data_IF_745329507107
#
_entry.id   IF_745329507107
#
_cell.length_a   1.000
_cell.length_b   1.000
_cell.length_c   1.000
_cell.angle_alpha   90.00
_cell.angle_beta   90.00
_cell.angle_gamma   90.00
#
_symmetry.space_group_name_H-M   'P 1'
#
loop_
_entity.id
_entity.type
_entity.pdbx_description
1 polymer ?
#
# COMPACT_ATOMS: atom_id res chain seq x y z
N UNK A 1 -50.01 39.04 15.68
CA UNK A 1 -50.38 38.33 15.06
C UNK A 1 -49.07 38.00 14.31
N UNK A 2 -47.97 38.57 14.07
CA UNK A 2 -46.97 38.01 13.14
C UNK A 2 -46.12 36.96 13.88
N UNK A 3 -46.29 36.60 15.35
CA UNK A 3 -45.71 35.69 15.56
C UNK A 3 -46.37 34.11 15.33
N UNK A 4 -46.98 34.11 15.55
CA UNK A 4 -48.61 33.12 14.35
C UNK A 4 -48.17 32.46 13.63
N UNK A 5 -48.14 33.07 12.69
CA UNK A 5 -47.64 33.55 11.16
C UNK A 5 -46.52 32.57 10.78
N UNK A 6 -45.81 33.43 11.28
CA UNK A 6 -44.19 32.55 11.49
C UNK A 6 -43.86 31.28 12.50
N UNK A 7 -44.80 30.54 13.00
CA UNK A 7 -44.82 29.40 13.10
C UNK A 7 -45.39 28.18 12.56
N UNK A 8 -46.71 28.98 12.00
CA UNK A 8 -47.24 27.99 10.57
C UNK A 8 -46.21 28.05 9.80
N UNK A 9 -45.42 28.88 9.46
CA UNK A 9 -44.90 28.83 7.81
C UNK A 9 -43.50 27.64 8.78
N UNK A 10 -43.02 27.58 9.57
CA UNK A 10 -42.37 26.77 9.93
C UNK A 10 -42.44 25.39 9.65
N UNK A 11 -43.64 25.22 10.52
CA UNK A 11 -44.62 24.00 10.34
C UNK A 11 -45.02 23.21 9.23
N UNK A 12 -45.39 24.65 7.51
CA UNK A 12 -45.44 24.03 6.68
C UNK A 12 -44.15 23.93 5.90
N UNK A 13 -42.66 24.26 6.41
CA UNK A 13 -41.27 23.98 5.46
C UNK A 13 -41.27 22.82 6.37
N UNK A 14 -41.58 21.98 7.15
CA UNK A 14 -41.48 20.91 7.95
C UNK A 14 -42.17 19.79 7.49
N UNK A 15 -43.39 19.89 7.08
CA UNK A 15 -43.95 19.05 6.53
C UNK A 15 -43.60 19.16 5.08
N UNK A 16 -43.54 20.14 4.25
CA UNK A 16 -42.86 20.17 2.18
C UNK A 16 -41.61 18.71 2.57
N UNK A 17 -40.92 19.46 3.93
CA UNK A 17 -39.62 18.46 4.08
C UNK A 17 -39.75 16.75 4.04
N UNK A 18 -40.95 16.57 5.01
CA UNK A 18 -41.10 15.24 5.36
C UNK A 18 -41.54 14.65 3.62
N UNK A 19 -42.30 15.34 3.10
CA UNK A 19 -42.99 14.93 1.83
C UNK A 19 -41.89 14.36 0.79
N UNK A 20 -40.80 15.53 0.75
CA UNK A 20 -39.40 15.41 -0.04
C UNK A 20 -38.76 14.02 0.69
N UNK A 21 -38.72 13.92 2.08
CA UNK A 21 -38.20 12.81 2.20
C UNK A 21 -38.30 11.51 2.36
N UNK A 22 -39.81 11.20 1.94
CA UNK A 22 -40.16 9.74 2.51
C UNK A 22 -39.93 8.99 0.65
N UNK A 23 -39.92 9.91 -0.65
CA UNK A 23 -39.77 9.18 -1.77
C UNK A 23 -37.99 9.05 -1.90
N UNK A 24 -36.94 9.85 -1.14
CA UNK A 24 -36.03 9.43 -0.71
C UNK A 24 -35.16 8.03 -0.39
N UNK A 25 -36.14 8.32 0.68
CA UNK A 25 -36.68 7.27 1.88
C UNK A 25 -36.47 5.94 1.38
N UNK A 26 -37.79 5.99 0.25
CA UNK A 26 -37.77 4.81 -0.46
C UNK A 26 -37.34 4.09 -1.78
N UNK A 27 -36.64 4.93 -2.21
CA UNK A 27 -35.57 4.92 -3.49
C UNK A 27 -34.26 4.64 -3.16
N UNK A 28 -33.88 4.84 -1.68
CA UNK A 28 -32.36 4.71 -0.99
C UNK A 28 -32.74 3.19 -0.53
N UNK A 29 -33.71 2.71 0.31
CA UNK A 29 -34.18 1.37 0.57
C UNK A 29 -34.12 0.41 -0.72
N UNK A 30 -34.62 0.73 -1.93
CA UNK A 30 -34.84 -0.05 -3.17
C UNK A 30 -33.08 0.07 -3.72
N UNK A 31 -32.28 1.14 -3.42
CA UNK A 31 -31.03 1.18 -3.51
C UNK A 31 -30.14 -0.33 -2.94
N UNK A 32 -30.73 -0.26 -1.97
CA UNK A 32 -29.77 -1.51 -0.67
C UNK A 32 -30.21 -2.67 -1.07
N UNK A 33 -31.31 -2.58 -1.19
CA UNK A 33 -31.78 -4.21 -1.62
C UNK A 33 -31.42 -4.53 -3.32
N UNK A 34 -31.25 -3.74 -4.15
CA UNK A 34 -30.35 -4.08 -5.25
C UNK A 34 -29.15 -3.95 -5.00
N UNK A 35 -28.35 -3.48 -4.62
CA UNK A 35 -26.97 -3.42 -4.00
C UNK A 35 -26.44 -4.77 -3.43
N UNK A 36 -27.57 -5.08 -2.32
CA UNK A 36 -26.87 -6.32 -1.48
C UNK A 36 -26.98 -7.81 -2.42
N UNK A 37 -28.28 -7.20 -3.29
CA UNK A 37 -28.47 -8.67 -4.42
C UNK A 37 -27.06 -8.67 -5.65
N UNK A 38 -26.83 -7.41 -6.48
CA UNK A 38 -25.36 -7.46 -6.86
C UNK A 38 -24.68 -7.84 -6.24
N UNK A 39 -23.93 -7.73 -4.99
CA UNK A 39 -22.67 -7.60 -3.64
C UNK A 39 -22.89 -9.36 -3.54
N UNK A 40 -24.14 -9.90 -3.34
CA UNK A 40 -24.29 -11.57 -3.23
C UNK A 40 -23.47 -12.05 -4.96
N UNK A 41 -24.45 -11.46 -6.22
CA UNK A 41 -23.62 -11.61 -6.85
C UNK A 41 -22.58 -11.79 -7.55
N UNK A 42 -21.98 -10.71 -7.39
CA UNK A 42 -20.51 -10.18 -7.65
C UNK A 42 -19.70 -11.69 -6.92
N UNK A 43 -20.00 -11.47 -5.50
CA UNK A 43 -19.07 -12.60 -4.27
C UNK A 43 -19.27 -14.09 -5.16
N UNK A 44 -20.28 -14.37 -5.47
CA UNK A 44 -20.78 -15.70 -6.54
C UNK A 44 -19.74 -15.77 -7.44
N UNK A 45 -19.91 -14.96 -8.35
CA UNK A 45 -19.22 -14.72 -9.74
C UNK A 45 -17.26 -14.90 -9.29
N UNK A 46 -17.32 -14.14 -8.26
CA UNK A 46 -15.35 -14.05 -7.86
C UNK A 46 -15.19 -15.18 -7.40
N UNK A 47 -15.64 -16.47 -6.24
CA UNK A 47 -15.60 -17.00 -5.37
C UNK A 47 -15.13 -17.81 -6.96
N UNK A 48 -16.12 -18.64 -7.32
CA UNK A 48 -16.30 -19.16 -8.02
C UNK A 48 -15.45 -19.11 -9.68
N UNK A 49 -15.11 -18.46 -10.07
CA UNK A 49 -13.99 -17.50 -11.22
C UNK A 49 -12.57 -18.27 -10.20
N UNK A 50 -12.91 -17.72 -9.32
CA UNK A 50 -11.66 -18.08 -8.92
C UNK A 50 -11.45 -19.28 -8.62
N UNK A 51 -12.12 -20.06 -7.93
CA UNK A 51 -12.10 -21.70 -7.87
C UNK A 51 -11.70 -22.33 -9.25
N UNK A 52 -12.38 -21.76 -10.29
CA UNK A 52 -12.13 -22.63 -11.80
C UNK A 52 -10.83 -22.17 -12.08
N UNK A 53 -10.24 -21.45 -11.56
CA UNK A 53 -8.93 -21.21 -12.30
C UNK A 53 -7.77 -21.98 -11.42
N UNK A 54 -8.71 -22.89 -10.50
CA UNK A 54 -6.89 -23.63 -9.57
C UNK A 54 -5.91 -23.06 -9.00
N UNK A 55 -6.28 -21.59 -8.86
CA UNK A 55 -5.31 -20.92 -7.92
C UNK A 55 -5.07 -21.50 -6.79
N UNK A 56 -5.43 -22.60 -6.32
CA UNK A 56 -5.14 -23.13 -4.94
C UNK A 56 -3.81 -23.92 -5.37
N UNK A 57 -3.29 -23.93 -6.38
CA UNK A 57 -2.05 -24.53 -6.61
C UNK A 57 -0.78 -23.80 -6.66
N UNK A 58 -0.90 -22.40 -6.66
CA UNK A 58 -0.17 -21.17 -6.75
C UNK A 58 0.13 -20.93 -4.92
N UNK A 59 -1.08 -20.84 -4.36
CA UNK A 59 -0.70 -20.67 -2.98
C UNK A 59 -0.47 -21.25 -1.80
N UNK A 60 -0.72 -22.68 -2.07
CA UNK A 60 -0.01 -23.70 -1.41
C UNK A 60 1.38 -23.84 -1.56
N UNK A 61 2.02 -23.72 -3.11
CA UNK A 61 3.55 -23.58 -3.16
C UNK A 61 4.23 -21.94 -2.81
N UNK A 62 3.15 -21.12 -2.45
CA UNK A 62 3.69 -20.09 -1.24
C UNK A 62 4.06 -20.05 -0.40
N UNK A 63 3.13 -21.19 0.09
CA UNK A 63 3.55 -21.08 1.81
C UNK A 63 2.53 -20.02 2.45
N UNK A 64 1.48 -19.25 1.69
CA UNK A 64 0.05 -18.35 2.17
C UNK A 64 -0.57 -18.90 3.22
N UNK A 65 -0.97 -20.23 2.71
CA UNK A 65 -1.99 -20.89 3.53
C UNK A 65 -1.52 -21.45 5.08
N UNK A 66 -0.34 -21.87 4.77
CA UNK A 66 0.43 -22.37 6.50
C UNK A 66 0.66 -20.97 7.06
N UNK A 67 0.44 -20.04 6.98
CA UNK A 67 0.68 -18.60 7.65
C UNK A 67 -1.28 -18.21 8.24
N UNK A 68 -1.79 -18.62 7.17
CA UNK A 68 -3.30 -18.18 7.85
C UNK A 68 -4.04 -19.31 8.69
N UNK A 69 -3.18 -20.70 8.29
CA UNK A 69 -3.36 -21.57 9.39
C UNK A 69 -2.99 -21.48 10.71
N UNK A 70 -1.97 -20.71 10.84
CA UNK A 70 -0.77 -20.79 12.15
C UNK A 70 -1.34 -19.18 12.90
N UNK A 71 -2.43 -18.34 12.14
CA UNK A 71 -3.82 -17.44 12.68
C UNK A 71 -4.79 -17.94 13.59
N UNK A 72 -4.93 -19.08 13.38
CA UNK A 72 -6.36 -19.99 13.49
C UNK A 72 -7.93 -19.22 12.57
N UNK A 73 -7.35 -18.95 11.03
CA UNK A 73 -8.63 -18.54 10.04
C UNK A 73 -8.36 -19.85 9.21
N UNK A 74 -9.50 -20.91 9.24
CA UNK A 74 -9.70 -21.82 8.48
C UNK A 74 -10.39 -21.08 7.02
N UNK A 75 -10.16 -19.89 6.40
CA UNK A 75 -10.61 -19.48 5.20
C UNK A 75 -9.24 -19.50 4.37
N UNK A 76 -9.31 -19.74 3.23
CA UNK A 76 -8.91 -19.88 1.88
C UNK A 76 -8.53 -18.64 2.06
N UNK A 77 -7.38 -18.12 1.27
CA UNK A 77 -6.81 -16.74 0.13
C UNK A 77 -8.40 -16.46 -0.55
N UNK A 78 -8.86 -17.35 -1.24
CA UNK A 78 -9.89 -17.01 -2.22
C UNK A 78 -11.48 -16.69 -1.33
N UNK A 79 -11.34 -17.15 -0.86
CA UNK A 79 -12.83 -16.91 0.53
C UNK A 79 -12.33 -15.64 1.12
N UNK A 80 -11.39 -14.99 2.03
CA UNK A 80 -11.07 -13.92 2.23
C UNK A 80 -10.84 -12.82 1.18
N UNK A 81 -10.35 -12.54 0.07
CA UNK A 81 -11.02 -11.65 -1.29
C UNK A 81 -12.38 -11.94 -1.96
N UNK A 82 -13.21 -13.13 -1.70
CA UNK A 82 -14.65 -12.87 -2.12
C UNK A 82 -15.23 -12.00 -0.76
N UNK A 83 -14.98 -12.66 1.08
CA UNK A 83 -15.23 -11.72 1.54
C UNK A 83 -15.52 -10.30 1.50
N UNK A 84 -14.39 -9.93 1.30
CA UNK A 84 -13.19 -8.62 1.03
C UNK A 84 -14.33 -7.98 -0.02
N UNK A 85 -14.27 -8.11 -0.82
CA UNK A 85 -15.09 -8.09 -2.39
C UNK A 85 -16.81 -7.66 -2.10
N UNK A 86 -17.53 -8.36 -1.58
CA UNK A 86 -19.16 -8.36 -0.69
C UNK A 86 -18.92 -6.96 -0.16
N UNK A 87 -17.90 -7.16 1.07
CA UNK A 87 -18.08 -5.92 1.91
C UNK A 87 -17.55 -4.83 0.91
N UNK A 88 -16.92 -4.42 0.26
CA UNK A 88 -16.94 -3.62 -0.65
C UNK A 88 -17.94 -3.16 -1.25
N UNK A 89 -18.16 -4.36 -2.33
CA UNK A 89 -20.00 -3.66 -2.62
C UNK A 89 -20.88 -2.95 -1.82
N UNK A 90 -21.08 -3.91 -0.75
CA UNK A 90 -21.97 -3.22 0.30
C UNK A 90 -21.74 -2.01 0.68
N UNK A 91 -20.54 -1.74 1.19
CA UNK A 91 -20.07 -0.30 1.15
C UNK A 91 -20.51 0.72 0.09
N UNK A 92 -20.21 0.07 -1.11
CA UNK A 92 -20.82 1.11 -2.40
C UNK A 92 -22.04 1.62 -2.28
N UNK A 93 -22.80 0.77 -1.99
CA UNK A 93 -24.14 0.56 -2.07
C UNK A 93 -25.15 1.03 -0.64
N UNK A 94 -24.09 1.16 0.31
CA UNK A 94 -24.23 1.85 0.84
C UNK A 94 -24.26 3.75 1.02
N UNK A 95 -23.54 3.80 0.30
CA UNK A 95 -22.58 5.48 -0.03
C UNK A 95 -23.93 5.83 -0.92
N UNK A 96 -24.14 5.00 -1.93
CA UNK A 96 -25.34 5.66 -2.92
C UNK A 96 -26.61 5.52 -2.18
N UNK A 97 -27.42 5.16 -1.11
CA UNK A 97 -28.16 5.12 -0.15
C UNK A 97 -28.05 6.34 0.12
N UNK A 98 -26.89 6.66 0.81
CA UNK A 98 -26.79 7.87 1.75
C UNK A 98 -26.36 9.45 1.19
N UNK A 99 -26.01 9.53 -0.47
CA UNK A 99 -26.12 10.46 -1.33
C UNK A 99 -27.12 10.35 -1.72
N UNK A 100 -27.85 9.19 -1.75
CA UNK A 100 -29.71 9.35 -2.07
C UNK A 100 -30.73 9.96 -1.34
N UNK A 101 -30.20 9.91 0.40
CA UNK A 101 -30.98 10.71 1.19
C UNK A 101 -30.52 11.90 1.77
N UNK A 102 -29.43 12.06 0.85
CA UNK A 102 -28.83 13.98 0.51
C UNK A 102 -27.97 13.88 1.76
N UNK A 103 -27.32 12.81 2.37
CA UNK A 103 -26.31 12.90 3.73
C UNK A 103 -25.02 13.34 3.04
N UNK A 104 -24.96 14.35 2.31
CA UNK A 104 -23.16 14.41 1.72
C UNK A 104 -22.16 14.57 2.91
N UNK A 105 -22.51 15.00 4.41
CA UNK A 105 -21.45 14.79 4.93
C UNK A 105 -21.28 13.24 5.53
N UNK A 106 -22.38 12.54 5.28
CA UNK A 106 -21.80 10.76 5.63
C UNK A 106 -21.34 10.29 4.58
N UNK A 107 -21.92 10.46 3.43
CA UNK A 107 -21.74 10.07 1.97
C UNK A 107 -19.73 10.20 2.23
N UNK A 108 -19.04 11.25 2.34
CA UNK A 108 -17.82 11.97 2.04
C UNK A 108 -17.00 10.74 3.02
N UNK A 109 -17.13 10.83 4.19
CA UNK A 109 -16.78 10.00 5.56
C UNK A 109 -17.01 8.55 4.96
N UNK A 110 -17.80 8.45 4.44
CA UNK A 110 -17.80 6.37 3.94
C UNK A 110 -17.24 6.56 2.54
N UNK A 111 -17.39 7.63 1.51
CA UNK A 111 -16.30 7.24 0.41
C UNK A 111 -14.65 7.14 0.98
N UNK A 112 -14.48 8.11 1.73
CA UNK A 112 -12.81 8.06 2.39
C UNK A 112 -12.48 6.29 3.13
N UNK A 113 -13.25 5.76 3.78
CA UNK A 113 -13.47 4.76 4.01
C UNK A 113 -13.57 3.41 3.23
N UNK A 114 -14.24 3.78 2.43
CA UNK A 114 -14.44 2.55 1.02
C UNK A 114 -12.88 2.45 0.21
N UNK A 115 -12.25 3.79 -0.25
CA UNK A 115 -11.06 4.11 -0.83
C UNK A 115 -10.06 3.62 0.18
N UNK A 116 -10.14 3.71 1.17
CA UNK A 116 -9.25 2.95 2.52
C UNK A 116 -9.05 1.65 2.23
N UNK A 117 -10.24 0.36 1.81
CA UNK A 117 -10.38 -0.42 1.66
C UNK A 117 -9.17 -1.38 1.03
N UNK A 118 -9.33 -0.52 -0.66
CA UNK A 118 -8.24 -1.48 -1.57
C UNK A 118 -6.83 -0.20 -1.40
N UNK A 119 -6.48 0.42 -1.10
CA UNK A 119 -5.30 1.16 -0.65
C UNK A 119 -4.86 -0.25 0.37
N UNK A 120 -5.00 -0.35 1.59
CA UNK A 120 -4.71 -1.41 2.51
C UNK A 120 -4.38 -2.70 1.90
N UNK A 121 -4.85 -3.00 1.00
CA UNK A 121 -4.74 -4.46 0.33
C UNK A 121 -3.64 -4.12 -0.38
N UNK A 122 -3.21 -3.05 -1.40
CA UNK A 122 -1.87 -3.23 -2.07
C UNK A 122 -0.66 -2.92 -1.02
N UNK A 123 -1.60 -1.74 0.29
CA UNK A 123 0.07 -1.81 1.13
C UNK A 123 0.32 -3.21 1.89
N UNK A 124 -0.97 -3.96 1.89
CA UNK A 124 0.10 -5.23 2.38
C UNK A 124 0.26 -6.39 1.23
N UNK A 125 -0.03 -6.31 0.07
CA UNK A 125 0.85 -6.52 -0.90
C UNK A 125 2.40 -6.26 -0.99
N UNK A 126 2.62 -4.78 -1.23
CA UNK A 126 3.84 -4.29 -1.06
C UNK A 126 4.35 -4.70 0.04
N UNK A 127 4.09 -4.51 1.56
CA UNK A 127 5.02 -5.08 2.59
C UNK A 127 5.48 -6.83 1.87
N UNK A 128 4.61 -7.65 1.80
CA UNK A 128 4.79 -9.02 1.38
C UNK A 128 5.81 -8.96 0.32
N UNK A 129 5.91 -8.62 -0.76
CA UNK A 129 6.66 -8.33 -2.03
C UNK A 129 8.14 -7.64 -1.28
N UNK A 130 7.81 -6.57 -0.86
CA UNK A 130 9.22 -5.70 -0.48
C UNK A 130 10.13 -6.60 0.35
N UNK A 131 8.97 -7.00 1.45
CA UNK A 131 9.79 -8.06 2.43
C UNK A 131 10.49 -9.38 1.98
N UNK A 132 10.47 -9.49 1.09
CA UNK A 132 10.86 -10.71 0.66
C UNK A 132 12.22 -10.26 -0.37
N UNK A 133 11.98 -9.16 -1.24
CA UNK A 133 13.05 -8.41 -1.95
C UNK A 133 13.95 -7.94 -1.39
N UNK A 134 13.66 -7.24 -0.44
CA UNK A 134 14.79 -6.88 1.13
C UNK A 134 15.66 -8.14 1.55
N UNK A 135 14.76 -9.31 1.64
CA UNK A 135 15.63 -10.43 2.44
C UNK A 135 16.19 -11.18 1.00
N UNK A 136 16.23 -11.16 -0.23
CA UNK A 136 16.45 -11.73 -1.85
C UNK A 136 17.90 -10.92 -1.69
N UNK A 137 17.77 -9.42 -1.63
CA UNK A 137 19.07 -8.53 -2.03
C UNK A 137 20.25 -8.63 -0.82
N UNK A 138 19.65 -8.70 0.26
CA UNK A 138 20.20 -8.77 0.87
C UNK A 138 21.59 -10.42 1.69
N UNK A 139 20.46 -11.30 1.11
CA UNK A 139 21.43 -12.36 0.78
C UNK A 139 22.28 -12.37 -0.54
N UNK A 140 21.82 -11.76 -1.07
CA UNK A 140 22.73 -11.72 -2.60
C UNK A 140 23.40 -10.62 -2.17
N UNK A 141 23.71 -9.49 -1.52
CA UNK A 141 25.20 -8.52 -1.08
C UNK A 141 25.70 -9.82 0.14
N UNK A 142 25.18 -10.57 0.75
CA UNK A 142 26.17 -11.24 1.63
C UNK A 142 27.06 -12.56 1.06
N UNK A 143 26.25 -12.94 0.07
CA UNK A 143 27.01 -14.18 -0.82
C UNK A 143 28.13 -13.20 -1.79
N UNK A 144 28.12 -12.07 -2.61
CA UNK A 144 28.85 -11.47 -3.14
C UNK A 144 30.02 -11.19 -1.78
N UNK A 145 29.80 -10.63 -1.10
CA UNK A 145 30.50 -9.99 0.36
C UNK A 145 31.93 -11.18 0.74
N UNK A 146 30.83 -12.34 0.97
CA UNK A 146 31.76 -13.96 0.76
C UNK A 146 32.62 -13.98 0.11
N UNK A 147 32.01 -13.85 -1.22
CA UNK A 147 32.90 -14.16 -2.23
C UNK A 147 34.58 -13.37 -2.07
N UNK A 148 34.16 -12.30 -1.85
CA UNK A 148 35.46 -11.15 -2.23
C UNK A 148 36.23 -11.33 -0.81
N UNK A 149 36.20 -11.98 0.03
CA UNK A 149 36.69 -12.07 1.99
C UNK A 149 36.56 -10.79 2.80
N UNK A 150 35.25 -10.10 2.39
CA UNK A 150 35.04 -9.07 3.70
C UNK A 150 34.71 -10.02 5.11
N UNK A 151 35.10 -9.72 5.79
CA UNK A 151 34.78 -9.99 7.26
C UNK A 151 33.87 -9.79 7.97
N UNK A 152 33.19 -8.21 7.27
CA UNK A 152 31.88 -8.54 8.12
C UNK A 152 30.76 -8.27 7.12
N UNK A 153 30.74 -9.29 5.49
CA UNK A 153 30.08 -9.46 4.99
C UNK A 153 28.37 -9.64 5.30
N UNK A 154 28.37 -10.26 6.66
CA UNK A 154 26.92 -10.20 7.59
C UNK A 154 26.30 -8.61 7.92
N UNK A 155 27.36 -8.30 7.85
CA UNK A 155 26.82 -6.70 8.25
C UNK A 155 26.22 -5.86 7.00
N UNK A 156 26.64 -5.95 5.77
CA UNK A 156 26.64 -5.29 4.88
C UNK A 156 24.90 -5.85 4.18
N UNK A 157 25.09 -6.93 3.98
CA UNK A 157 23.92 -7.84 3.63
C UNK A 157 22.52 -7.09 4.84
N UNK A 158 22.51 -7.40 5.89
CA UNK A 158 21.63 -6.65 6.89
C UNK A 158 21.11 -5.04 6.96
N UNK A 159 22.52 -4.13 6.66
CA UNK A 159 22.43 -3.09 6.17
C UNK A 159 21.43 -2.43 5.03
N UNK A 160 22.43 -3.42 3.95
CA UNK A 160 21.08 -3.40 2.41
C UNK A 160 19.15 -3.73 2.94
N UNK A 161 19.19 -4.87 3.45
CA UNK A 161 18.33 -5.22 4.52
C UNK A 161 17.48 -4.32 4.53
N UNK A 162 17.82 -3.98 5.65
CA UNK A 162 16.89 -2.90 6.19
C UNK A 162 16.84 -1.24 5.54
N UNK A 163 18.02 -0.93 4.49
CA UNK A 163 17.95 -0.05 4.08
C UNK A 163 16.03 -0.21 2.90
N UNK A 164 16.32 -1.25 2.29
CA UNK A 164 15.27 -1.44 1.41
C UNK A 164 13.98 -2.19 2.14
N UNK A 165 13.78 -2.37 3.62
CA UNK A 165 12.89 -2.74 4.75
C UNK A 165 12.15 -1.01 4.78
N UNK A 166 13.08 -0.06 5.11
CA UNK A 166 12.56 1.49 5.31
C UNK A 166 12.04 2.13 4.00
N UNK A 167 12.48 1.80 3.00
CA UNK A 167 11.82 2.10 1.79
C UNK A 167 10.02 1.51 1.65
N UNK A 168 10.01 0.00 1.78
CA UNK A 168 9.04 -0.59 1.81
C UNK A 168 8.14 -0.05 2.46
N UNK A 169 8.44 -0.21 3.52
CA UNK A 169 7.35 0.35 5.15
C UNK A 169 6.79 2.04 4.70
N UNK A 170 8.03 2.51 4.04
CA UNK A 170 7.19 3.83 3.63
C UNK A 170 6.27 4.57 2.94
N UNK A 171 6.39 3.34 1.71
CA UNK A 171 5.70 3.03 0.24
C UNK A 171 4.22 2.73 0.72
N UNK A 172 4.33 1.37 1.64
CA UNK A 172 2.81 0.90 2.33
C UNK A 172 1.97 1.73 2.96
N UNK A 173 2.99 2.62 4.25
CA UNK A 173 2.31 3.75 4.53
C UNK A 173 1.81 5.09 3.65
N UNK A 174 2.52 5.64 3.04
CA UNK A 174 1.76 6.22 1.56
C UNK A 174 0.75 5.85 0.51
N UNK A 175 0.51 4.78 0.61
CA UNK A 175 -0.46 4.21 -0.40
C UNK A 175 -1.70 3.80 1.22
N UNK A 176 -1.49 3.84 2.40
CA UNK A 176 -3.03 4.07 3.02
C UNK A 176 -3.17 5.29 3.23
N UNK A 177 -2.21 6.22 3.06
CA UNK A 177 -2.49 7.17 3.24
C UNK A 177 -2.47 8.04 4.53
N UNK A 178 -1.58 7.16 5.26
CA UNK A 178 -1.67 7.80 6.36
C UNK A 178 -0.54 9.18 6.61
N UNK A 179 -1.26 9.84 7.14
CA UNK A 179 -0.18 11.49 7.31
C UNK A 179 -0.36 12.01 5.71
N UNK A 180 -0.27 11.45 4.66
CA UNK A 180 -0.08 12.10 3.30
C UNK A 180 1.33 12.51 3.49
N UNK A 181 0.74 13.59 2.21
CA UNK A 181 2.29 14.26 1.80
C UNK A 181 3.13 14.84 2.80
N UNK A 182 3.02 15.09 3.78
CA UNK A 182 3.52 16.06 5.21
C UNK A 182 4.69 14.71 5.25
N UNK A 183 4.20 13.78 5.95
CA UNK A 183 5.03 12.95 6.23
C UNK A 183 6.29 12.26 5.33
N UNK A 184 5.69 11.55 4.71
CA UNK A 184 6.47 11.38 2.92
C UNK A 184 7.64 12.29 3.09
N UNK A 185 7.40 13.79 2.93
CA UNK A 185 8.37 14.91 2.41
C UNK A 185 9.29 15.32 3.51
N UNK A 186 8.74 14.96 5.06
CA UNK A 186 10.03 14.75 6.15
C UNK A 186 10.39 13.35 6.31
N UNK A 187 10.24 12.51 5.65
CA UNK A 187 10.95 11.24 5.60
C UNK A 187 12.14 11.36 4.44
N UNK A 188 11.81 12.15 3.06
CA UNK A 188 12.88 12.47 2.64
C UNK A 188 13.68 13.49 2.30
N UNK A 189 13.77 14.16 3.10
CA UNK A 189 14.79 15.30 3.42
C UNK A 189 15.08 14.88 4.66
N UNK A 190 15.01 14.15 5.71
CA UNK A 190 15.43 13.74 6.76
C UNK A 190 17.04 12.39 6.30
N UNK A 191 16.00 11.34 5.70
CA UNK A 191 17.08 10.43 4.97
C UNK A 191 17.73 11.35 4.01
N UNK A 192 17.55 12.16 3.44
CA UNK A 192 18.11 12.31 2.10
C UNK A 192 19.34 13.27 2.96
N UNK A 193 19.16 14.24 3.65
CA UNK A 193 20.45 14.47 4.95
C UNK A 193 21.23 13.54 4.92
N UNK A 194 21.11 12.76 5.75
CA UNK A 194 21.99 11.87 6.45
C UNK A 194 22.10 10.55 5.32
N UNK A 195 21.53 10.13 4.07
CA UNK A 195 22.91 9.94 2.87
C UNK A 195 23.40 10.79 2.24
N UNK A 196 23.21 11.69 2.32
CA UNK A 196 24.21 13.06 1.93
C UNK A 196 25.47 13.11 2.58
N UNK A 197 25.02 13.11 4.39
CA UNK A 197 26.12 13.09 4.97
C UNK A 197 26.94 11.87 5.10
N UNK A 198 26.45 11.29 4.60
CA UNK A 198 26.75 9.39 4.67
C UNK A 198 28.20 9.36 3.52
N UNK A 199 27.34 9.93 2.06
CA UNK A 199 28.12 10.12 0.92
C UNK A 199 29.06 10.92 0.77
N UNK A 200 28.91 12.38 1.62
CA UNK A 200 30.21 13.30 1.55
C UNK A 200 31.10 12.68 2.79
N UNK A 201 31.22 11.87 3.81
CA UNK A 201 32.01 11.43 5.04
C UNK A 201 32.53 10.09 3.52
N UNK A 202 31.81 9.10 2.92
CA UNK A 202 33.53 8.30 2.59
C UNK A 202 33.74 8.70 1.24
N UNK A 203 32.78 9.75 0.31
CA UNK A 203 33.63 10.50 -0.03
C UNK A 203 34.72 11.32 -0.16
N UNK A 204 34.97 11.93 0.80
CA UNK A 204 35.83 12.81 1.60
C UNK A 204 37.15 11.88 1.94
N UNK A 205 36.86 10.87 2.58
CA UNK A 205 37.30 9.67 3.12
C UNK A 205 37.55 8.93 2.42
N UNK A 206 37.34 8.64 1.53
CA UNK A 206 37.99 7.49 0.39
C UNK A 206 39.37 7.95 -0.60
N UNK A 207 38.55 9.33 -0.72
CA UNK A 207 39.53 10.57 -2.18
C UNK A 207 40.95 10.05 -2.01
N UNK A 208 41.89 9.96 -1.05
CA UNK A 208 43.22 9.47 -1.31
C UNK A 208 43.06 7.81 -1.93
N UNK A 209 42.48 6.71 -1.64
CA UNK A 209 42.60 5.24 -1.49
C UNK A 209 42.07 5.53 -3.16
N UNK A 210 41.30 6.28 -3.63
CA UNK A 210 40.31 6.12 -4.76
C UNK A 210 41.71 6.81 -6.13
N UNK A 211 42.43 7.77 -5.52
CA UNK A 211 43.53 8.36 -6.48
C UNK A 211 44.53 7.29 -6.54
N UNK A 212 44.82 6.78 -5.22
CA UNK A 212 45.91 5.93 -5.36
C UNK A 212 45.48 4.47 -6.26
N UNK A 213 44.39 3.84 -6.57
CA UNK A 213 43.79 3.18 -7.25
C UNK A 213 43.88 3.36 -9.00
N UNK A 214 43.73 4.32 -9.19
CA UNK A 214 43.24 5.68 -10.40
C UNK A 214 44.80 5.68 -11.06
N UNK A 215 46.41 6.09 -9.99
CA UNK A 215 47.17 5.86 -10.66
C UNK A 215 48.00 4.25 -11.11
N UNK A 216 47.72 3.19 -10.23
CA UNK A 216 47.77 2.13 -10.58
C UNK A 216 47.24 1.70 -11.80
N UNK A 217 46.11 2.23 -12.31
CA UNK A 217 45.48 2.02 -13.41
C UNK A 217 46.03 2.65 -15.43
N UNK A 218 46.48 3.78 -14.49
CA UNK A 218 47.29 4.49 -15.06
C UNK A 218 48.78 4.13 -15.71
N UNK A 219 49.31 3.54 -14.59
CA UNK A 219 50.81 2.63 -14.49
C UNK A 219 50.78 1.56 -15.68
N UNK A 220 49.50 0.88 -14.95
CA UNK A 220 49.47 -0.81 -15.69
C UNK A 220 49.23 -0.26 -17.52
N UNK A 221 48.41 0.71 -18.14
CA UNK A 221 47.93 0.64 -19.13
C UNK A 221 48.91 1.60 -19.98
N UNK A 222 50.18 2.17 -19.54
CA UNK A 222 50.82 3.15 -19.62
C UNK A 222 51.95 2.12 -21.18
N UNK A 223 51.85 2.40 -22.28
CA UNK A 223 52.75 1.73 -22.86
C UNK A 223 54.28 1.82 -23.11
N UNK A 224 54.75 0.45 -22.95
CA UNK A 224 56.19 0.31 -22.79
C UNK A 224 57.46 0.66 -23.48
N UNK A 225 57.79 2.12 -23.43
CA UNK A 225 58.71 2.60 -23.97
C UNK A 225 60.05 1.94 -24.14
N UNK A 226 59.83 1.56 -25.74
CA UNK A 226 60.81 0.37 -26.44
C UNK A 226 62.35 1.61 -26.45
N UNK A 227 62.99 0.71 -24.99
CA UNK A 227 64.68 1.68 -24.89
C UNK A 227 64.88 1.25 -26.36
N UNK A 228 64.97 2.04 -27.42
CA UNK A 228 65.99 2.36 -28.46
C UNK A 228 67.65 1.87 -27.60
N UNK A 229 68.39 1.02 -28.23
CA UNK A 229 70.23 0.92 -27.78
C UNK A 229 70.29 1.90 -28.58
#
# INVERSE_FOLDING_TARGET
>A
MDQVTQTIETGRGFLVQLGEFVPKLLLAILILVAGWLIAKFLLFIVVKGLKLINFNVVTDKAGIDNFLKQGGLQASTIDILGVLIYWLAILFTLLIAFETLGLAVVSDLFTQITLFIPNVIVAVIILAIGLYFARFVGDAVVAYAKNIGLEDADLMGRLSRYGIMVFVVIIALDQVQVGGDIIRLTFFILFGGMVLALALAFGLGGQKWAAGQLERLAKKNSPKKEKKK
#
